data_IF_000262633329
#
_entry.id   IF_000262633329
#
_cell.length_a   1.000
_cell.length_b   1.000
_cell.length_c   1.000
_cell.angle_alpha   90.00
_cell.angle_beta   90.00
_cell.angle_gamma   90.00
#
_symmetry.space_group_name_H-M   'P 1'
#
loop_
_entity.id
_entity.type
_entity.pdbx_description
1 polymer ?
#
# COMPACT_ATOMS: atom_id res chain seq x y z
N UNK A 1 61.30 63.97 36.07
CA UNK A 1 59.96 63.47 36.65
C UNK A 1 58.29 63.30 36.11
N UNK A 2 58.61 63.99 35.00
CA UNK A 2 57.26 64.05 34.09
C UNK A 2 56.72 62.96 33.32
N UNK A 3 58.27 62.98 32.45
CA UNK A 3 58.12 61.72 31.64
C UNK A 3 57.88 60.57 31.64
N UNK A 4 58.23 59.61 33.22
CA UNK A 4 58.13 58.46 33.52
C UNK A 4 56.71 58.07 34.04
N UNK A 5 55.66 59.14 34.49
CA UNK A 5 54.62 58.72 34.56
C UNK A 5 53.67 58.61 33.08
N UNK A 6 54.05 59.14 32.08
CA UNK A 6 53.14 59.18 30.90
C UNK A 6 53.17 57.34 30.24
N UNK A 7 54.47 56.92 30.16
CA UNK A 7 54.99 55.47 29.57
C UNK A 7 54.24 54.65 30.27
N UNK A 8 54.16 54.56 31.66
CA UNK A 8 53.49 53.45 32.71
C UNK A 8 52.07 53.62 32.13
N UNK A 9 51.70 54.99 32.16
CA UNK A 9 50.11 54.92 31.77
C UNK A 9 49.25 54.15 30.36
N UNK A 10 50.87 54.04 29.37
CA UNK A 10 50.52 53.51 27.80
C UNK A 10 50.96 52.19 27.87
N UNK A 11 51.65 52.08 28.85
CA UNK A 11 51.58 50.33 29.20
C UNK A 11 50.70 49.21 29.84
N UNK A 12 49.97 49.99 30.50
CA UNK A 12 48.88 49.44 31.33
C UNK A 12 47.59 49.84 30.64
N UNK A 13 47.00 50.59 29.91
CA UNK A 13 46.37 50.72 29.32
C UNK A 13 46.42 49.69 27.37
N UNK A 14 47.74 49.42 27.37
CA UNK A 14 47.99 48.32 26.27
C UNK A 14 47.28 46.88 27.14
N UNK A 15 48.11 46.42 27.81
CA UNK A 15 48.12 45.57 28.65
C UNK A 15 46.58 44.92 28.82
N UNK A 16 45.85 46.28 29.56
CA UNK A 16 44.00 46.07 29.64
C UNK A 16 43.17 45.86 28.79
N UNK A 17 43.64 46.52 26.99
CA UNK A 17 43.31 46.21 26.15
C UNK A 17 43.37 45.20 24.98
N UNK A 18 44.57 44.11 25.50
CA UNK A 18 44.80 43.05 25.18
C UNK A 18 44.50 41.94 25.93
N UNK A 19 44.37 42.28 26.87
CA UNK A 19 43.24 41.12 28.28
C UNK A 19 41.88 41.38 27.61
N UNK A 20 40.81 42.28 27.50
CA UNK A 20 39.81 42.22 26.91
C UNK A 20 39.89 41.82 25.29
N UNK A 21 40.88 42.17 24.84
CA UNK A 21 40.85 41.47 23.26
C UNK A 21 40.88 40.22 23.40
N UNK A 22 42.26 39.20 24.20
CA UNK A 22 41.67 37.72 24.40
C UNK A 22 40.70 37.33 25.19
N UNK A 23 39.58 37.61 25.58
CA UNK A 23 38.92 37.56 27.02
C UNK A 23 37.31 37.75 25.55
N UNK A 24 37.16 38.85 24.76
CA UNK A 24 36.54 38.54 23.60
C UNK A 24 36.53 37.80 22.93
N UNK A 25 38.32 37.76 22.31
CA UNK A 25 38.34 36.56 21.37
C UNK A 25 37.88 35.20 22.14
N UNK A 26 37.75 34.52 23.27
CA UNK A 26 37.66 33.54 23.97
C UNK A 26 35.88 32.98 24.33
N UNK A 27 35.65 33.92 24.55
CA UNK A 27 33.84 34.39 24.34
C UNK A 27 33.58 33.95 22.97
N UNK A 28 34.09 34.38 22.02
CA UNK A 28 33.43 34.57 21.06
C UNK A 28 33.85 33.08 20.26
N UNK A 29 34.64 32.44 20.01
CA UNK A 29 35.18 31.19 19.85
C UNK A 29 34.57 30.16 21.10
N UNK A 30 33.84 30.67 22.22
CA UNK A 30 33.10 29.53 23.17
C UNK A 30 31.46 29.23 22.92
N UNK A 31 31.10 30.58 22.36
CA UNK A 31 30.16 31.09 21.50
C UNK A 31 30.05 30.19 19.97
N UNK A 32 31.01 30.41 18.96
CA UNK A 32 31.01 29.71 17.90
C UNK A 32 31.09 27.87 18.47
N UNK A 33 31.86 27.66 19.02
CA UNK A 33 32.21 26.24 19.25
C UNK A 33 30.86 25.68 20.33
N UNK A 34 29.79 26.41 20.52
CA UNK A 34 28.47 26.14 21.53
C UNK A 34 27.33 26.03 19.95
N UNK A 35 27.48 26.89 18.95
CA UNK A 35 26.47 26.52 17.76
C UNK A 35 27.35 25.63 17.21
N UNK A 36 28.57 25.02 16.79
CA UNK A 36 28.99 24.10 16.24
C UNK A 36 28.59 22.84 17.09
N UNK A 37 28.16 22.90 18.16
CA UNK A 37 27.84 21.74 19.29
C UNK A 37 26.61 21.61 19.15
N UNK A 38 25.44 22.34 18.92
CA UNK A 38 23.97 22.08 18.84
C UNK A 38 23.23 21.98 17.34
N UNK A 39 24.83 22.40 16.39
CA UNK A 39 24.35 21.89 14.46
C UNK A 39 24.66 20.46 14.76
N UNK A 40 26.11 19.53 15.24
CA UNK A 40 25.98 18.71 15.36
C UNK A 40 24.94 17.54 15.99
N UNK A 41 24.58 17.78 17.34
CA UNK A 41 23.31 17.31 18.22
C UNK A 41 22.20 16.88 17.55
N UNK A 42 21.31 18.33 16.73
CA UNK A 42 20.63 17.62 15.47
C UNK A 42 20.47 16.83 14.56
N UNK A 43 21.88 16.36 14.03
CA UNK A 43 21.74 16.01 13.26
C UNK A 43 22.01 14.33 13.98
N UNK A 44 21.32 14.11 15.31
CA UNK A 44 20.90 13.05 15.61
C UNK A 44 19.72 12.33 14.79
N UNK A 45 19.62 11.83 14.18
CA UNK A 45 18.64 11.05 12.68
C UNK A 45 17.39 11.06 13.66
N UNK A 46 16.45 11.66 13.86
CA UNK A 46 15.23 10.75 14.34
C UNK A 46 14.90 9.47 13.91
N UNK A 47 14.89 8.10 14.98
CA UNK A 47 14.68 6.82 15.07
C UNK A 47 13.59 6.70 14.18
N UNK A 48 12.86 7.27 13.78
CA UNK A 48 11.95 6.84 12.56
C UNK A 48 12.61 6.01 11.69
N UNK A 49 13.08 4.75 12.67
CA UNK A 49 12.69 3.24 11.60
C UNK A 49 11.07 3.08 11.55
N UNK A 50 10.63 3.89 9.88
CA UNK A 50 9.30 3.15 9.94
C UNK A 50 9.54 1.64 9.52
N UNK A 51 8.36 0.95 10.56
CA UNK A 51 8.80 -0.38 10.51
C UNK A 51 9.12 -0.83 9.04
N UNK A 52 10.17 -1.27 9.10
CA UNK A 52 10.71 -2.53 7.77
C UNK A 52 9.93 -3.13 7.16
N UNK A 53 9.00 -2.80 6.56
CA UNK A 53 8.07 -3.59 5.60
C UNK A 53 8.88 -4.97 6.06
N UNK A 54 8.07 -5.91 6.16
CA UNK A 54 8.40 -7.47 5.96
C UNK A 54 7.79 -7.63 5.00
N UNK A 55 8.91 -7.76 3.66
CA UNK A 55 8.66 -7.84 2.24
C UNK A 55 8.26 -9.73 2.37
N UNK A 56 8.76 -10.53 3.60
CA UNK A 56 8.59 -11.54 3.57
C UNK A 56 7.16 -12.16 3.50
N UNK A 57 6.19 -11.22 3.97
CA UNK A 57 5.07 -11.84 4.73
C UNK A 57 3.65 -12.33 3.22
N UNK A 58 3.68 -13.37 2.82
CA UNK A 58 2.69 -13.82 1.53
C UNK A 58 1.19 -13.60 2.13
N UNK A 59 0.45 -13.05 1.14
CA UNK A 59 -1.30 -12.63 1.37
C UNK A 59 -1.56 -13.84 1.98
N UNK A 60 -2.54 -13.91 2.86
CA UNK A 60 -3.60 -14.48 3.75
C UNK A 60 -4.43 -14.95 2.40
N UNK A 61 -5.66 -16.13 3.38
CA UNK A 61 -6.93 -16.58 2.23
C UNK A 61 -7.44 -14.86 2.35
N UNK A 62 -7.82 -14.41 3.69
CA UNK A 62 -8.85 -12.88 3.51
C UNK A 62 -8.43 -12.21 1.99
N UNK A 63 -6.77 -11.77 1.80
CA UNK A 63 -6.51 -10.68 0.85
C UNK A 63 -7.18 -11.55 -0.31
N UNK A 64 -6.73 -12.74 -0.65
CA UNK A 64 -7.24 -12.87 -2.05
C UNK A 64 -8.59 -13.36 -1.91
N UNK A 65 -9.49 -13.58 -1.14
CA UNK A 65 -11.25 -13.25 -1.47
C UNK A 65 -11.44 -12.12 -1.74
N UNK A 66 -10.69 -11.10 -1.09
CA UNK A 66 -10.85 -9.50 -1.30
C UNK A 66 -10.83 -9.05 -2.51
N UNK A 67 -9.42 -9.56 -2.91
CA UNK A 67 -9.03 -9.47 -4.46
C UNK A 67 -9.70 -10.20 -5.19
N UNK A 68 -10.34 -10.88 -5.14
CA UNK A 68 -11.24 -12.31 -6.31
C UNK A 68 -12.62 -11.13 -6.41
N UNK A 69 -13.35 -10.88 -4.90
CA UNK A 69 -14.74 -9.64 -5.13
C UNK A 69 -14.36 -8.84 -5.97
N UNK A 70 -13.26 -7.86 -5.35
CA UNK A 70 -12.78 -6.89 -6.66
C UNK A 70 -12.88 -6.91 -7.85
N UNK A 71 -12.47 -8.24 -8.62
CA UNK A 71 -12.27 -8.50 -9.74
C UNK A 71 -13.20 -8.73 -10.22
N UNK A 72 -14.32 -9.53 -9.80
CA UNK A 72 -15.35 -9.98 -9.77
C UNK A 72 -16.56 -8.85 -9.66
N UNK A 73 -16.29 -7.76 -9.23
CA UNK A 73 -16.83 -6.30 -9.95
C UNK A 73 -16.86 -5.95 -10.99
N UNK A 74 -15.05 -5.90 -11.25
CA UNK A 74 -14.57 -4.86 -12.12
C UNK A 74 -15.19 -5.67 -13.61
N UNK A 75 -15.45 -6.94 -13.41
CA UNK A 75 -15.56 -7.89 -14.74
C UNK A 75 -16.94 -7.54 -14.91
N UNK A 76 -17.81 -7.74 -13.69
CA UNK A 76 -19.13 -7.28 -14.19
C UNK A 76 -19.63 -6.07 -14.41
N UNK A 77 -19.24 -4.65 -14.41
CA UNK A 77 -18.89 -3.26 -14.98
C UNK A 77 -18.96 -3.11 -16.37
N UNK A 78 -17.49 -4.44 -16.64
CA UNK A 78 -16.88 -4.39 -18.04
C UNK A 78 -17.70 -4.69 -18.82
N UNK A 79 -18.33 -6.29 -18.08
CA UNK A 79 -19.59 -6.96 -19.10
C UNK A 79 -20.93 -6.19 -19.19
N UNK A 80 -21.39 -5.44 -18.15
CA UNK A 80 -22.82 -4.65 -18.59
C UNK A 80 -22.17 -3.41 -19.38
N UNK A 81 -21.15 -3.23 -19.58
CA UNK A 81 -20.55 -1.91 -21.02
C UNK A 81 -20.27 -2.85 -21.91
N UNK A 82 -20.32 -3.72 -22.44
CA UNK A 82 -19.71 -4.44 -23.06
C UNK A 82 -18.44 -4.14 -23.34
N UNK A 83 -17.56 -3.72 -22.54
CA UNK A 83 -16.50 -3.18 -22.46
C UNK A 83 -15.34 -4.93 -22.34
N UNK A 84 -15.49 -5.69 -23.86
CA UNK A 84 -15.21 -6.53 -23.62
C UNK A 84 -13.65 -7.24 -23.51
N UNK A 85 -12.72 -6.35 -23.78
CA UNK A 85 -11.50 -6.36 -23.56
C UNK A 85 -11.19 -6.47 -22.21
N UNK A 86 -11.86 -5.12 -21.29
CA UNK A 86 -11.73 -5.05 -19.99
C UNK A 86 -12.32 -6.45 -18.99
N UNK A 87 -13.04 -6.92 -19.52
CA UNK A 87 -14.06 -8.14 -19.24
C UNK A 87 -12.91 -9.07 -19.15
N UNK A 88 -12.38 -9.38 -20.18
CA UNK A 88 -11.29 -10.55 -20.43
C UNK A 88 -10.40 -10.74 -19.50
N UNK A 89 -9.66 -9.22 -19.35
CA UNK A 89 -8.65 -8.90 -18.50
C UNK A 89 -9.00 -8.93 -17.24
N UNK A 90 -10.16 -8.68 -16.64
CA UNK A 90 -10.43 -8.77 -15.08
C UNK A 90 -10.38 -10.10 -14.61
N UNK A 91 -11.22 -11.08 -15.84
CA UNK A 91 -11.34 -12.08 -15.88
C UNK A 91 -10.31 -13.30 -15.70
N UNK A 92 -9.06 -12.88 -16.06
CA UNK A 92 -7.66 -12.93 -16.58
C UNK A 92 -7.10 -13.13 -14.38
N UNK A 93 -7.13 -12.33 -14.26
CA UNK A 93 -6.63 -11.21 -12.77
C UNK A 93 -7.38 -11.98 -12.15
N UNK A 94 -8.73 -12.34 -11.82
CA UNK A 94 -9.86 -12.80 -11.07
C UNK A 94 -8.79 -14.56 -11.09
N UNK A 95 -8.45 -15.63 -12.03
CA UNK A 95 -8.16 -16.88 -12.03
C UNK A 95 -6.88 -16.57 -11.51
N UNK A 96 -5.73 -15.59 -11.91
CA UNK A 96 -4.91 -15.51 -11.21
C UNK A 96 -4.91 -15.77 -9.71
N UNK A 97 -5.71 -14.43 -8.93
CA UNK A 97 -5.92 -14.49 -7.55
C UNK A 97 -6.42 -15.61 -6.68
N UNK A 98 -7.57 -16.48 -7.92
CA UNK A 98 -7.96 -18.06 -7.43
C UNK A 98 -6.89 -18.89 -7.40
N UNK A 99 -5.96 -19.13 -8.38
CA UNK A 99 -4.80 -20.16 -8.45
C UNK A 99 -4.10 -19.66 -7.29
N UNK A 100 -3.29 -18.30 -6.94
CA UNK A 100 -2.65 -18.06 -6.11
C UNK A 100 -3.23 -18.30 -4.36
N UNK A 101 -4.35 -18.44 -4.12
CA UNK A 101 -5.27 -18.57 -3.01
C UNK A 101 -5.28 -20.34 -2.85
N UNK A 102 -5.89 -21.27 -4.06
CA UNK A 102 -5.15 -22.39 -4.06
C UNK A 102 -3.82 -23.01 -3.60
N UNK A 103 -2.72 -22.24 -3.96
CA UNK A 103 -1.85 -22.33 -3.42
C UNK A 103 -1.26 -22.59 -2.16
N UNK A 104 -2.11 -22.14 -1.35
CA UNK A 104 -1.98 -21.83 -0.16
C UNK A 104 -2.65 -22.90 0.54
N UNK A 105 -3.02 -24.40 -0.15
CA UNK A 105 -3.84 -25.25 0.61
C UNK A 105 -4.42 -24.98 1.80
N UNK A 106 -5.46 -24.28 1.56
CA UNK A 106 -6.50 -23.36 2.84
C UNK A 106 -7.39 -24.62 3.43
N UNK A 107 -7.73 -24.56 4.59
CA UNK A 107 -8.96 -25.57 5.26
C UNK A 107 -9.64 -24.50 6.10
N UNK A 108 -11.25 -24.62 5.63
CA UNK A 108 -11.81 -23.74 6.67
C UNK A 108 -12.69 -24.57 7.32
N UNK A 109 -13.18 -24.76 8.56
CA UNK A 109 -14.38 -25.45 9.10
C UNK A 109 -14.69 -26.97 8.26
N UNK A 110 -13.08 -27.47 8.20
CA UNK A 110 -13.18 -28.89 7.51
C UNK A 110 -13.37 -29.06 6.45
N UNK A 111 -13.46 -28.07 5.53
CA UNK A 111 -14.01 -27.51 3.69
C UNK A 111 -12.67 -27.46 3.15
N UNK A 112 -12.02 -28.23 2.38
CA UNK A 112 -11.18 -27.94 1.66
C UNK A 112 -10.87 -26.92 0.92
N UNK A 113 -10.59 -25.47 1.01
CA UNK A 113 -10.60 -24.45 0.59
C UNK A 113 -10.46 -24.36 -1.34
N UNK A 114 -8.79 -25.07 -1.33
CA UNK A 114 -8.26 -25.25 -2.33
C UNK A 114 -8.46 -25.62 -3.67
N UNK A 115 -9.02 -27.15 -3.13
CA UNK A 115 -10.62 -27.87 -4.07
C UNK A 115 -11.20 -27.52 -4.35
N UNK A 116 -11.93 -26.45 -3.56
CA UNK A 116 -13.54 -25.61 -3.93
C UNK A 116 -13.38 -24.81 -4.85
N UNK A 117 -11.96 -24.47 -4.82
CA UNK A 117 -11.38 -23.20 -5.71
C UNK A 117 -11.05 -23.69 -7.36
N UNK A 118 -10.68 -25.02 -7.00
CA UNK A 118 -10.18 -25.46 -8.57
C UNK A 118 -11.02 -26.15 -9.13
N UNK A 119 -12.36 -26.42 -8.67
CA UNK A 119 -13.72 -26.97 -9.41
C UNK A 119 -14.38 -25.74 -9.72
N UNK A 120 -14.39 -24.15 -9.26
CA UNK A 120 -15.06 -23.39 -9.56
C UNK A 120 -14.47 -22.84 -10.87
N UNK A 121 -12.90 -22.58 -10.85
CA UNK A 121 -11.95 -22.58 -12.07
C UNK A 121 -12.22 -23.30 -13.23
N UNK A 122 -12.67 -24.61 -12.90
CA UNK A 122 -12.94 -25.54 -13.77
C UNK A 122 -13.83 -25.52 -14.66
N UNK A 123 -15.39 -25.06 -13.73
CA UNK A 123 -16.68 -24.99 -14.54
C UNK A 123 -17.12 -23.38 -14.50
N UNK A 124 -17.49 -23.13 -13.12
CA UNK A 124 -18.58 -21.53 -13.16
C UNK A 124 -17.54 -20.60 -14.20
N UNK A 125 -16.17 -20.50 -13.73
CA UNK A 125 -15.02 -19.37 -14.45
C UNK A 125 -14.89 -19.59 -15.81
N UNK A 126 -14.76 -20.82 -16.13
CA UNK A 126 -14.78 -21.53 -17.35
C UNK A 126 -15.91 -20.92 -18.39
N UNK A 127 -16.99 -21.15 -17.87
CA UNK A 127 -18.43 -20.91 -18.61
C UNK A 127 -18.15 -19.08 -18.67
N UNK A 128 -17.91 -18.71 -17.47
CA UNK A 128 -18.11 -16.88 -17.79
C UNK A 128 -16.88 -16.53 -18.50
N UNK A 129 -16.31 -17.10 -18.65
CA UNK A 129 -14.74 -16.76 -19.78
C UNK A 129 -15.72 -16.76 -20.76
N UNK A 130 -16.24 -18.29 -21.36
CA UNK A 130 -16.71 -18.95 -22.48
C UNK A 130 -17.66 -17.60 -23.13
N UNK A 131 -18.85 -16.80 -21.68
CA UNK A 131 -19.94 -16.27 -22.25
C UNK A 131 -19.40 -14.16 -22.49
N UNK A 132 -18.03 -14.30 -22.38
CA UNK A 132 -17.10 -13.15 -22.22
C UNK A 132 -16.43 -13.02 -23.65
N UNK A 133 -16.23 -14.27 -23.95
CA UNK A 133 -15.70 -14.32 -25.57
C UNK A 133 -16.75 -14.59 -26.28
N UNK A 134 -17.80 -14.62 -25.85
CA UNK A 134 -18.73 -14.63 -27.00
C UNK A 134 -19.62 -13.53 -27.26
N UNK A 135 -19.08 -12.40 -26.02
CA UNK A 135 -19.77 -11.32 -26.63
C UNK A 135 -21.66 -10.90 -25.95
N UNK A 136 -21.43 -12.26 -25.87
CA UNK A 136 -23.21 -11.99 -25.19
C UNK A 136 -23.67 -11.59 -23.86
N UNK A 137 -24.32 -10.73 -23.78
CA UNK A 137 -25.39 -9.76 -22.88
C UNK A 137 -25.28 -11.18 -21.99
N UNK A 138 -26.09 -11.67 -22.52
CA UNK A 138 -27.77 -12.91 -21.69
C UNK A 138 -27.09 -13.79 -21.13
N UNK A 139 -25.74 -14.40 -21.98
CA UNK A 139 -24.96 -15.93 -21.55
C UNK A 139 -24.41 -14.72 -20.13
N UNK A 140 -23.38 -13.89 -20.58
CA UNK A 140 -22.80 -13.34 -19.46
C UNK A 140 -23.11 -12.87 -18.46
N UNK A 141 -24.46 -12.32 -18.38
CA UNK A 141 -25.31 -12.32 -17.06
C UNK A 141 -25.95 -13.72 -16.42
N UNK A 142 -25.73 -14.70 -17.30
CA UNK A 142 -26.45 -16.02 -16.62
C UNK A 142 -24.93 -16.71 -16.08
N UNK A 143 -23.86 -17.12 -16.89
CA UNK A 143 -22.85 -16.98 -16.27
C UNK A 143 -21.98 -16.25 -14.95
N UNK A 144 -22.33 -15.17 -15.11
CA UNK A 144 -21.72 -14.37 -13.89
C UNK A 144 -22.72 -14.59 -12.48
N UNK A 145 -23.87 -15.08 -12.22
CA UNK A 145 -24.80 -15.55 -11.58
C UNK A 145 -24.13 -16.49 -11.08
N UNK A 146 -24.35 -17.58 -11.71
CA UNK A 146 -23.75 -18.91 -11.67
C UNK A 146 -22.58 -19.07 -10.57
N UNK A 147 -21.33 -18.10 -11.31
CA UNK A 147 -20.37 -18.12 -10.65
C UNK A 147 -20.31 -17.38 -8.82
N UNK A 148 -21.43 -16.37 -9.12
CA UNK A 148 -21.67 -15.74 -7.50
C UNK A 148 -22.79 -16.85 -6.49
N UNK A 149 -23.42 -17.94 -7.00
CA UNK A 149 -24.11 -19.32 -6.32
C UNK A 149 -22.92 -19.54 -5.99
N UNK A 150 -21.76 -20.23 -7.22
CA UNK A 150 -20.53 -21.06 -6.68
C UNK A 150 -19.61 -20.50 -5.37
N UNK A 151 -19.37 -19.10 -5.39
CA UNK A 151 -18.61 -18.28 -4.31
C UNK A 151 -19.25 -18.23 -3.02
N UNK A 152 -20.91 -18.08 -3.02
CA UNK A 152 -21.65 -18.14 -2.27
C UNK A 152 -21.95 -19.37 -1.75
N UNK A 153 -22.52 -20.76 -2.44
CA UNK A 153 -22.55 -21.93 -1.84
C UNK A 153 -20.65 -22.37 -0.89
N UNK A 154 -19.43 -22.43 -1.01
CA UNK A 154 -18.42 -22.36 -0.38
C UNK A 154 -17.81 -21.25 0.77
N UNK A 155 -19.09 -20.15 0.78
CA UNK A 155 -18.91 -19.49 1.91
C UNK A 155 -20.00 -19.70 3.05
N UNK A 156 -21.29 -20.65 2.83
CA UNK A 156 -22.23 -21.12 3.25
C UNK A 156 -21.50 -22.75 4.12
N UNK A 157 -21.20 -23.57 3.00
CA UNK A 157 -20.73 -24.64 3.00
C UNK A 157 -18.92 -24.52 4.41
N UNK A 158 -18.26 -23.78 4.53
CA UNK A 158 -17.21 -23.17 5.03
C UNK A 158 -17.85 -22.61 6.31
N UNK A 159 -19.01 -22.68 6.42
CA UNK A 159 -19.39 -21.80 7.67
C UNK A 159 -19.44 -20.35 7.79
N UNK A 160 -19.28 -19.28 6.65
CA UNK A 160 -18.88 -17.82 6.41
C UNK A 160 -19.94 -17.31 5.80
N UNK A 161 -21.37 -18.20 5.68
CA UNK A 161 -22.82 -17.42 5.02
C UNK A 161 -23.03 -16.19 5.12
N UNK A 162 -22.70 -15.49 6.51
CA UNK A 162 -22.87 -13.67 6.50
C UNK A 162 -22.00 -13.31 5.71
N UNK A 163 -20.71 -13.44 4.98
CA UNK A 163 -19.94 -12.96 3.72
C UNK A 163 -21.37 -13.20 2.23
N UNK A 164 -22.41 -13.32 2.53
CA UNK A 164 -22.83 -12.96 1.23
C UNK A 164 -22.51 -12.27 0.14
N UNK A 165 -22.39 -12.50 -1.08
CA UNK A 165 -21.65 -11.83 -2.42
C UNK A 165 -22.79 -12.16 -3.45
N UNK A 166 -23.26 -10.57 -3.61
CA UNK A 166 -24.33 -9.81 -4.55
C UNK A 166 -23.85 -9.58 -5.86
N UNK A 167 -24.50 -8.76 -7.12
CA UNK A 167 -23.96 -8.31 -7.81
C UNK A 167 -23.89 -6.59 -7.76
N UNK A 168 -22.92 -6.63 -7.54
CA UNK A 168 -22.53 -5.15 -7.34
C UNK A 168 -23.77 -4.17 -7.97
N UNK A 169 -24.19 -3.20 -7.14
CA UNK A 169 -24.80 -1.90 -7.59
C UNK A 169 -24.09 -0.53 -7.84
N UNK A 170 -23.01 -0.57 -7.79
CA UNK A 170 -22.05 0.39 -7.89
C UNK A 170 -20.59 0.00 -7.66
N UNK A 171 -19.57 1.16 -9.15
CA UNK A 171 -18.36 0.12 -9.15
C UNK A 171 -17.37 -0.04 -7.93
N UNK A 172 -17.16 -0.48 -7.95
CA UNK A 172 -15.82 -1.00 -6.98
C UNK A 172 -14.90 -0.05 -6.41
N UNK A 173 -14.69 0.76 -7.77
CA UNK A 173 -13.72 1.87 -8.07
C UNK A 173 -14.10 2.96 -8.93
N UNK A 174 -14.07 4.19 -7.87
CA UNK A 174 -14.84 5.51 -8.80
C UNK A 174 -14.19 6.35 -9.96
N UNK A 175 -12.76 5.67 -10.46
CA UNK A 175 -11.63 6.55 -10.98
C UNK A 175 -11.03 5.48 -12.33
N UNK A 176 -11.92 4.58 -12.52
CA UNK A 176 -12.07 3.86 -13.85
C UNK A 176 -13.31 4.16 -14.81
N UNK A 177 -13.00 4.12 -16.08
CA UNK A 177 -14.18 4.03 -16.99
C UNK A 177 -14.71 2.55 -17.91
N UNK A 178 -15.19 2.18 -17.41
CA UNK A 178 -16.28 1.40 -17.92
C UNK A 178 -16.90 0.81 -19.41
N UNK A 179 -16.96 2.00 -19.78
CA UNK A 179 -17.53 1.69 -21.55
C UNK A 179 -16.32 2.33 -22.35
N UNK A 180 -16.34 1.60 -23.63
CA UNK A 180 -15.15 1.86 -24.48
C UNK A 180 -15.88 3.44 -24.93
N UNK A 181 -14.35 4.65 -24.80
CA UNK A 181 -14.96 5.75 -25.03
C UNK A 181 -14.78 5.89 -26.62
N UNK A 182 -16.04 6.33 -27.13
CA UNK A 182 -15.47 6.24 -29.07
C UNK A 182 -14.67 7.86 -28.87
#
# INVERSE_FOLDING_TARGET
>A
MKQLRRRSRYLLGISLLAVIATIGLSVWVSILAGEIRTLKDDQARPNNSAPALDLSSSPGLGEFMTTMQLHMGKVWFAGKSSNWDLARYELDELREAMEAAQNLHATKNGVDISNVLASVLQTQISQLSEAVDKMNQSDFTRAYDDALSACNGCHETSGHRFIKITRPIAPPVPNQQWDVSS
#
